data_IF_350304975422
#
_entry.id   IF_350304975422
#
_cell.length_a   1.000
_cell.length_b   1.000
_cell.length_c   1.000
_cell.angle_alpha   90.00
_cell.angle_beta   90.00
_cell.angle_gamma   90.00
#
_symmetry.space_group_name_H-M   'P 1'
#
loop_
_entity.id
_entity.type
_entity.pdbx_description
1 polymer ?
#
# COMPACT_ATOMS: atom_id res chain seq x y z
N UNK A 1 0.40 10.71 7.20
CA UNK A 1 0.33 9.67 6.02
C UNK A 1 1.04 8.09 6.37
N UNK A 2 0.25 6.93 6.79
CA UNK A 2 0.96 5.52 6.93
C UNK A 2 0.56 4.82 5.74
N UNK A 3 1.05 4.18 5.13
CA UNK A 3 0.56 2.95 4.25
C UNK A 3 0.73 1.72 5.49
N UNK A 4 -0.03 1.33 5.75
CA UNK A 4 -0.21 0.08 6.25
C UNK A 4 0.73 -0.90 5.71
N UNK A 5 2.09 -1.65 5.94
CA UNK A 5 2.61 -2.58 5.45
C UNK A 5 3.54 -4.11 5.84
N UNK A 6 3.34 -4.78 5.75
CA UNK A 6 4.43 -5.92 6.30
C UNK A 6 5.25 -6.00 4.99
N UNK A 7 7.08 -6.02 6.25
CA UNK A 7 7.99 -6.32 4.46
C UNK A 7 8.03 -8.47 5.62
N UNK A 8 8.15 -9.07 4.32
CA UNK A 8 8.31 -10.46 4.32
C UNK A 8 9.88 -10.44 4.34
N UNK A 9 10.90 -11.17 4.84
CA UNK A 9 12.51 -11.32 4.63
C UNK A 9 12.68 -13.20 4.52
N UNK A 10 13.43 -13.26 3.60
CA UNK A 10 13.78 -14.52 3.43
C UNK A 10 14.97 -14.87 2.95
N UNK A 11 16.01 -15.71 2.70
CA UNK A 11 17.22 -16.23 2.09
C UNK A 11 17.10 -17.20 1.21
N UNK A 12 17.29 -17.40 -0.16
CA UNK A 12 17.65 -18.24 -0.58
C UNK A 12 18.77 -19.57 -0.29
N UNK A 13 19.96 -18.90 0.13
CA UNK A 13 20.03 -19.96 1.30
C UNK A 13 19.22 -20.94 1.71
N UNK A 14 18.47 -20.04 2.66
CA UNK A 14 17.87 -21.39 3.16
C UNK A 14 16.74 -21.70 2.73
N UNK A 15 16.25 -21.63 1.80
CA UNK A 15 14.98 -22.07 1.29
C UNK A 15 15.69 -22.76 0.31
N UNK A 16 16.56 -23.28 0.36
CA UNK A 16 17.70 -24.18 -0.86
C UNK A 16 18.43 -24.98 0.18
N UNK A 17 18.75 -24.92 1.66
CA UNK A 17 19.23 -26.01 2.32
C UNK A 17 17.82 -26.44 3.06
N UNK A 18 16.73 -26.02 3.26
CA UNK A 18 15.41 -26.82 3.45
C UNK A 18 14.75 -27.76 2.36
N UNK A 19 15.14 -27.77 0.71
CA UNK A 19 14.66 -28.58 0.14
C UNK A 19 15.92 -29.77 0.37
N UNK A 20 17.40 -29.35 -0.07
CA UNK A 20 17.71 -30.28 0.12
C UNK A 20 18.40 -31.15 1.72
N UNK A 21 18.10 -30.76 2.57
CA UNK A 21 17.30 -31.49 3.60
C UNK A 21 16.09 -32.59 3.89
N UNK A 22 14.89 -31.64 2.95
CA UNK A 22 13.64 -32.38 2.62
C UNK A 22 14.37 -33.80 1.57
N UNK A 23 15.32 -33.56 1.14
CA UNK A 23 15.93 -35.02 -0.07
C UNK A 23 15.13 -34.78 -0.89
N UNK A 24 15.16 -33.33 -1.39
CA UNK A 24 15.87 -32.70 -2.88
C UNK A 24 17.07 -32.91 -3.76
N UNK A 25 16.72 -33.45 -4.64
CA UNK A 25 18.30 -33.40 -5.19
C UNK A 25 18.69 -32.03 -5.78
N UNK A 26 19.95 -31.26 -5.95
CA UNK A 26 20.30 -30.03 -5.92
C UNK A 26 19.38 -29.91 -7.59
N UNK A 27 19.69 -30.47 -8.86
CA UNK A 27 18.95 -30.41 -9.97
C UNK A 27 17.63 -29.97 -9.52
N UNK A 28 16.67 -30.44 -8.95
CA UNK A 28 15.42 -30.30 -9.10
C UNK A 28 14.88 -29.27 -7.81
N UNK A 29 15.98 -28.05 -6.73
CA UNK A 29 15.48 -27.38 -6.19
C UNK A 29 15.04 -26.59 -6.53
N UNK A 30 15.43 -26.06 -7.90
CA UNK A 30 14.76 -24.85 -8.09
C UNK A 30 12.76 -25.44 -9.08
N UNK A 31 12.95 -26.58 -9.66
CA UNK A 31 11.67 -26.99 -9.38
C UNK A 31 10.67 -26.72 -8.35
N UNK A 32 11.10 -27.45 -7.75
CA UNK A 32 10.13 -26.85 -6.28
C UNK A 32 10.03 -26.02 -5.83
N UNK A 33 11.15 -24.91 -5.52
CA UNK A 33 10.79 -23.65 -5.30
C UNK A 33 10.12 -23.08 -6.05
N UNK A 34 9.94 -22.99 -7.23
CA UNK A 34 8.84 -22.74 -8.48
C UNK A 34 7.16 -22.85 -7.96
N UNK A 35 7.13 -24.13 -7.37
CA UNK A 35 5.78 -24.65 -6.39
C UNK A 35 5.98 -23.78 -5.59
N UNK A 36 6.91 -24.16 -4.28
CA UNK A 36 6.43 -22.97 -3.38
C UNK A 36 6.41 -21.58 -3.47
N UNK A 37 6.68 -21.50 -4.44
CA UNK A 37 6.83 -19.31 -4.90
C UNK A 37 5.20 -19.27 -5.14
N UNK A 38 4.05 -20.07 -5.74
CA UNK A 38 2.83 -20.15 -5.76
C UNK A 38 1.93 -20.52 -4.95
N UNK A 39 2.28 -20.37 -3.09
CA UNK A 39 1.80 -21.03 -2.24
C UNK A 39 0.96 -20.19 -1.67
N UNK A 40 1.38 -18.53 -2.08
CA UNK A 40 0.43 -17.47 -1.57
C UNK A 40 -0.87 -17.72 -2.49
N UNK A 41 -0.52 -17.89 -3.72
CA UNK A 41 -1.87 -17.88 -4.51
C UNK A 41 -2.76 -19.04 -4.92
N UNK A 42 -2.01 -20.33 -4.68
CA UNK A 42 -3.07 -21.10 -4.93
C UNK A 42 -3.12 -22.28 -3.74
N UNK A 43 -2.69 -21.94 -2.55
CA UNK A 43 -2.80 -22.55 -1.70
C UNK A 43 -1.87 -23.98 -1.05
N UNK A 44 -2.07 -24.11 0.50
CA UNK A 44 -0.60 -25.57 0.13
C UNK A 44 -1.18 -26.81 -0.45
N UNK A 45 -2.63 -27.36 -0.14
CA UNK A 45 -3.22 -28.46 -0.75
C UNK A 45 -2.82 -28.80 -2.18
N UNK A 46 -2.79 -27.23 -3.11
CA UNK A 46 -2.88 -27.36 -4.45
C UNK A 46 -0.99 -27.49 -4.59
N UNK A 47 -0.21 -26.79 -4.33
CA UNK A 47 0.90 -26.60 -3.88
C UNK A 47 1.63 -28.24 -3.35
N UNK A 48 0.95 -28.70 -2.95
CA UNK A 48 1.50 -30.28 -2.57
C UNK A 48 0.99 -31.25 -3.63
N UNK A 49 0.06 -30.89 -4.14
CA UNK A 49 -0.55 -31.65 -5.45
C UNK A 49 0.44 -31.44 -6.58
N UNK A 50 1.32 -30.31 -6.96
CA UNK A 50 1.73 -29.85 -8.31
C UNK A 50 3.03 -30.07 -7.72
N UNK A 51 3.86 -30.75 -6.29
CA UNK A 51 4.76 -31.18 -5.98
C UNK A 51 5.07 -33.02 -6.27
N UNK A 52 3.74 -33.24 -5.73
CA UNK A 52 3.09 -34.59 -6.52
C UNK A 52 3.54 -34.61 -7.77
N UNK A 53 2.70 -34.40 -8.88
CA UNK A 53 2.60 -34.43 -9.99
C UNK A 53 4.45 -34.52 -10.39
N UNK A 54 5.40 -33.49 -10.31
CA UNK A 54 6.10 -33.45 -10.29
C UNK A 54 7.72 -34.59 -10.12
N UNK A 55 6.65 -35.76 -9.48
CA UNK A 55 7.22 -36.88 -9.07
C UNK A 55 8.15 -36.56 -7.54
N UNK A 56 8.08 -35.63 -6.70
CA UNK A 56 8.45 -36.04 -5.36
C UNK A 56 7.45 -36.45 -4.44
N UNK A 57 8.48 -37.13 -3.81
CA UNK A 57 7.74 -38.22 -2.47
C UNK A 57 6.52 -37.51 -1.31
N UNK A 58 6.02 -38.09 -1.07
CA UNK A 58 5.17 -37.71 0.13
C UNK A 58 5.77 -37.21 1.23
N UNK A 59 6.60 -38.02 1.79
CA UNK A 59 7.53 -37.61 3.12
C UNK A 59 8.16 -36.29 2.24
N UNK A 60 8.60 -36.39 1.73
CA UNK A 60 9.78 -35.37 1.46
C UNK A 60 8.66 -33.79 0.94
N UNK A 61 7.42 -33.45 0.70
CA UNK A 61 6.67 -32.85 0.46
C UNK A 61 5.96 -32.26 1.97
N UNK A 62 5.12 -33.17 2.86
CA UNK A 62 5.56 -33.08 3.79
C UNK A 62 6.71 -32.12 4.95
N UNK A 63 8.04 -32.99 4.74
CA UNK A 63 8.68 -32.41 5.59
C UNK A 63 9.59 -30.94 4.81
N UNK A 64 9.09 -30.64 3.85
CA UNK A 64 9.20 -29.09 3.28
C UNK A 64 8.19 -28.54 3.82
N UNK A 65 7.00 -28.63 3.58
CA UNK A 65 5.95 -27.53 4.73
C UNK A 65 6.17 -27.54 5.99
N UNK A 66 6.50 -28.77 6.89
CA UNK A 66 7.26 -28.91 8.11
C UNK A 66 8.25 -27.90 8.34
N UNK A 67 9.12 -28.05 7.75
CA UNK A 67 10.33 -26.92 7.72
C UNK A 67 9.95 -25.54 7.55
N UNK A 68 8.98 -25.48 6.56
CA UNK A 68 8.26 -23.96 6.13
C UNK A 68 7.82 -23.57 7.63
N UNK A 69 6.74 -24.23 8.26
CA UNK A 69 5.79 -23.42 9.63
C UNK A 69 6.75 -23.52 10.29
N UNK A 70 7.14 -24.79 10.83
CA UNK A 70 7.98 -24.83 12.11
C UNK A 70 9.41 -23.80 12.50
N UNK A 71 9.15 -22.86 11.38
CA UNK A 71 10.63 -22.00 11.56
C UNK A 71 12.10 -22.39 11.91
N UNK A 72 12.68 -23.20 11.01
CA UNK A 72 13.83 -23.77 11.03
C UNK A 72 14.65 -23.00 11.67
N UNK A 73 14.84 -22.24 12.74
CA UNK A 73 15.70 -21.21 13.13
C UNK A 73 17.16 -22.47 13.78
N UNK A 74 16.58 -24.02 13.70
CA UNK A 74 17.76 -25.38 13.52
C UNK A 74 18.76 -25.03 12.74
N UNK A 75 18.37 -24.89 11.82
CA UNK A 75 18.94 -25.08 10.67
C UNK A 75 20.56 -23.90 10.55
N UNK A 76 21.42 -24.77 11.28
CA UNK A 76 22.90 -23.70 10.93
C UNK A 76 23.41 -23.51 9.84
N UNK A 77 22.94 -22.64 9.09
CA UNK A 77 22.93 -21.98 7.42
C UNK A 77 23.26 -21.02 8.12
N UNK A 78 24.48 -19.87 6.66
CA UNK A 78 24.74 -18.87 6.54
C UNK A 78 23.60 -17.90 6.35
N UNK A 79 22.67 -18.02 5.19
CA UNK A 79 21.61 -17.42 5.20
C UNK A 79 20.72 -17.11 6.75
N UNK A 80 20.50 -17.95 7.50
CA UNK A 80 19.98 -17.98 9.00
C UNK A 80 20.77 -16.95 9.46
N UNK A 81 21.97 -17.06 9.21
CA UNK A 81 22.73 -16.15 10.31
C UNK A 81 22.96 -14.43 9.68
N UNK A 82 22.47 -14.33 8.31
CA UNK A 82 22.27 -13.41 7.24
C UNK A 82 20.78 -12.64 7.75
N UNK A 83 20.18 -13.27 7.87
CA UNK A 83 18.43 -12.91 8.40
C UNK A 83 18.69 -12.46 9.59
N UNK A 84 19.27 -12.96 10.54
CA UNK A 84 19.58 -12.47 11.78
C UNK A 84 20.40 -11.35 12.01
N UNK A 85 20.99 -10.96 11.20
CA UNK A 85 21.94 -9.98 10.95
C UNK A 85 20.92 -8.61 9.87
N UNK A 86 20.30 -9.37 9.33
CA UNK A 86 19.56 -7.77 8.90
C UNK A 86 18.47 -7.96 9.85
N UNK A 87 17.68 -8.79 10.51
CA UNK A 87 16.74 -8.51 11.78
C UNK A 87 17.16 -7.84 12.51
N UNK A 88 18.10 -7.54 13.02
CA UNK A 88 19.16 -7.08 14.03
C UNK A 88 19.09 -5.04 13.28
N UNK A 89 19.99 -5.05 12.43
CA UNK A 89 19.82 -3.86 11.51
C UNK A 89 18.20 -3.10 11.35
N UNK A 90 17.51 -3.83 10.60
CA UNK A 90 16.20 -3.31 10.99
C UNK A 90 15.24 -2.95 12.27
N UNK A 91 15.85 -3.44 13.16
CA UNK A 91 16.11 -2.69 14.43
C UNK A 91 16.48 -1.73 14.65
N UNK A 92 17.28 -1.38 14.74
CA UNK A 92 18.32 -0.56 15.01
C UNK A 92 18.01 0.89 14.00
N UNK A 93 17.20 0.71 12.37
CA UNK A 93 16.51 1.51 11.57
C UNK A 93 15.05 1.86 12.25
N UNK A 94 14.86 1.39 13.33
CA UNK A 94 13.54 1.61 13.72
C UNK A 94 12.27 0.84 13.38
N UNK A 95 12.90 -0.32 12.28
CA UNK A 95 11.47 -0.90 11.29
C UNK A 95 11.29 -1.67 11.71
N UNK A 96 10.14 -1.62 12.31
CA UNK A 96 9.72 -3.33 13.10
C UNK A 96 8.45 -4.27 12.38
N UNK A 97 8.12 -3.25 11.45
CA UNK A 97 6.94 -4.16 10.55
C UNK A 97 7.63 -4.72 9.80
N UNK A 98 8.45 -5.94 9.52
CA UNK A 98 8.72 -6.81 9.73
C UNK A 98 8.35 -8.32 10.00
N UNK A 99 8.81 -9.80 8.80
CA UNK A 99 8.65 -11.14 9.79
C UNK A 99 9.78 -11.85 8.45
N UNK A 100 10.08 -12.85 9.37
CA UNK A 100 11.18 -13.57 8.54
C UNK A 100 9.51 -14.72 7.77
N UNK A 101 9.58 -14.82 7.02
CA UNK A 101 8.64 -16.09 6.14
C UNK A 101 9.39 -17.10 5.15
N UNK A 102 9.54 -18.04 5.78
CA UNK A 102 10.06 -18.99 5.24
C UNK A 102 9.28 -19.75 4.29
N UNK A 103 8.10 -19.01 4.01
CA UNK A 103 7.29 -19.73 2.73
C UNK A 103 7.62 -18.38 1.14
N UNK A 104 8.58 -17.29 1.64
CA UNK A 104 8.32 -16.62 0.64
C UNK A 104 9.50 -16.90 -0.56
N UNK A 105 9.35 -17.53 -1.87
CA UNK A 105 10.38 -17.60 -2.40
C UNK A 105 10.35 -17.41 -4.41
N UNK A 106 10.60 -16.05 -3.97
CA UNK A 106 10.56 -15.38 -4.86
C UNK A 106 12.16 -15.59 -5.66
N UNK A 107 11.87 -14.98 -7.17
CA UNK A 107 13.20 -14.09 -8.19
C UNK A 107 14.06 -15.70 -8.29
N UNK A 108 13.64 -16.83 -8.18
CA UNK A 108 14.52 -18.31 -8.72
C UNK A 108 15.36 -18.41 -8.96
N UNK A 109 15.79 -17.49 -9.95
CA UNK A 109 16.67 -17.82 -11.06
C UNK A 109 18.20 -16.94 -11.39
N UNK A 110 17.78 -15.55 -10.10
CA UNK A 110 18.83 -14.58 -9.89
C UNK A 110 19.34 -14.31 -8.48
N UNK A 111 18.71 -14.37 -7.90
CA UNK A 111 18.95 -14.38 -5.95
C UNK A 111 19.77 -15.21 -5.43
N UNK A 112 21.00 -14.29 -5.27
CA UNK A 112 21.66 -15.36 -4.24
C UNK A 112 21.97 -15.24 -2.84
N UNK A 113 21.07 -14.63 -2.06
CA UNK A 113 20.90 -14.17 -0.16
C UNK A 113 20.14 -13.98 -0.16
N UNK A 114 19.68 -12.62 0.66
CA UNK A 114 18.49 -12.58 1.11
C UNK A 114 17.40 -12.19 0.42
N UNK A 115 16.52 -12.03 0.24
CA UNK A 115 14.94 -12.14 -0.26
C UNK A 115 14.10 -10.93 0.54
N UNK A 116 13.45 -10.20 -0.48
CA UNK A 116 12.45 -9.51 0.40
C UNK A 116 11.06 -8.86 -0.12
N UNK A 117 10.22 -8.94 0.51
CA UNK A 117 9.08 -8.33 -0.09
C UNK A 117 8.22 -7.73 0.77
N UNK A 118 7.82 -6.15 0.00
CA UNK A 118 6.01 -5.76 0.90
C UNK A 118 5.41 -5.96 0.41
N UNK A 119 4.40 -6.23 1.56
CA UNK A 119 3.25 -6.30 1.04
C UNK A 119 1.97 -5.40 1.91
N UNK A 120 1.04 -4.91 0.98
CA UNK A 120 0.14 -4.28 1.79
C UNK A 120 -0.85 -4.71 2.68
N UNK A 121 -1.13 -4.25 4.09
CA UNK A 121 -2.27 -5.50 4.91
C UNK A 121 -3.42 -5.21 4.03
N UNK A 122 -3.72 -4.48 3.05
CA UNK A 122 -5.15 -4.32 2.29
C UNK A 122 -4.87 -5.45 1.18
N UNK A 123 -5.53 -6.55 1.29
CA UNK A 123 -5.31 -8.06 0.71
C UNK A 123 -5.43 -7.63 -0.67
N UNK A 124 -6.58 -6.80 -0.86
CA UNK A 124 -6.89 -6.38 -2.46
C UNK A 124 -5.91 -5.97 -3.38
N UNK A 125 -4.50 -5.47 -3.13
CA UNK A 125 -3.67 -5.28 -3.67
C UNK A 125 -2.38 -5.96 -3.52
N UNK A 126 -1.77 -6.35 -2.31
CA UNK A 126 -0.54 -8.04 -2.74
C UNK A 126 0.52 -6.86 -2.64
N UNK A 127 1.80 -7.56 -3.26
CA UNK A 127 2.59 -7.08 -3.01
C UNK A 127 3.16 -5.74 -3.84
N UNK A 128 3.53 -5.07 -2.74
CA UNK A 128 3.72 -3.37 -3.94
C UNK A 128 5.42 -2.92 -3.97
N UNK A 129 6.03 -3.50 -3.25
CA UNK A 129 7.79 -3.73 -3.68
C UNK A 129 8.27 -5.35 -3.02
N UNK A 130 9.60 -5.05 -4.14
CA UNK A 130 10.22 -6.53 -3.66
C UNK A 130 11.65 -6.48 -4.04
N UNK A 131 12.51 -7.29 -3.87
CA UNK A 131 13.98 -7.38 -3.64
C UNK A 131 14.46 -8.16 -3.39
N UNK A 132 15.73 -8.05 -3.72
CA UNK A 132 16.90 -8.97 -2.78
C UNK A 132 18.60 -8.32 -3.53
N UNK A 133 18.96 -9.38 -2.78
CA UNK A 133 20.62 -9.98 -3.13
C UNK A 133 20.97 -10.54 -4.18
N UNK A 134 21.37 -9.99 -5.71
CA UNK A 134 21.77 -11.23 -6.97
C UNK A 134 23.41 -11.37 -7.22
N UNK A 135 24.29 -11.42 -6.59
CA UNK A 135 25.75 -11.42 -6.46
C UNK A 135 26.05 -11.92 -7.99
N UNK A 136 25.49 -13.05 -8.61
CA UNK A 136 25.61 -13.32 -10.03
C UNK A 136 25.30 -12.81 -11.37
N UNK A 137 24.21 -11.73 -10.75
CA UNK A 137 23.43 -11.19 -12.31
C UNK A 137 24.46 -10.67 -13.08
N UNK A 138 25.62 -9.85 -12.36
CA UNK A 138 26.36 -8.71 -13.22
C UNK A 138 27.58 -9.63 -13.85
N UNK A 139 27.75 -10.56 -13.37
CA UNK A 139 29.30 -11.52 -13.78
C UNK A 139 28.79 -11.85 -15.08
N UNK A 140 27.33 -11.68 -15.57
CA UNK A 140 26.89 -12.71 -16.74
C UNK A 140 27.03 -11.61 -17.86
N UNK A 141 27.52 -9.97 -17.46
CA UNK A 141 27.70 -9.37 -18.44
C UNK A 141 29.59 -8.44 -18.35
N UNK A 142 30.31 -9.22 -17.21
CA UNK A 142 31.07 -8.22 -17.21
C UNK A 142 32.21 -9.41 -16.54
N UNK A 143 33.52 -9.03 -17.04
CA UNK A 143 34.67 -10.51 -16.09
C UNK A 143 34.67 -10.06 -14.95
N UNK A 144 34.09 -8.99 -13.98
CA UNK A 144 34.23 -9.41 -12.61
C UNK A 144 33.02 -9.52 -11.63
N UNK A 145 33.26 -10.21 -10.68
CA UNK A 145 31.83 -10.96 -10.17
C UNK A 145 31.73 -9.65 -8.79
N UNK A 146 30.31 -9.04 -9.21
CA UNK A 146 30.64 -7.27 -8.72
C UNK A 146 29.17 -8.16 -7.81
N UNK A 147 28.82 -8.33 -6.08
CA UNK A 147 28.24 -7.95 -5.54
C UNK A 147 26.92 -7.68 -5.78
N UNK A 148 25.56 -7.31 -5.44
CA UNK A 148 24.39 -5.88 -5.72
C UNK A 148 23.31 -6.92 -5.00
N UNK A 149 22.49 -5.59 -4.17
CA UNK A 149 21.36 -5.79 -3.89
C UNK A 149 20.30 -4.83 -4.47
N UNK A 150 19.31 -4.87 -4.56
CA UNK A 150 18.05 -4.23 -5.19
C UNK A 150 16.90 -4.24 -4.43
N UNK A 151 16.35 -3.22 -4.96
CA UNK A 151 14.58 -3.08 -4.88
C UNK A 151 14.07 -2.71 -5.81
N UNK A 152 12.75 -2.85 -6.26
CA UNK A 152 11.80 -3.06 -7.46
C UNK A 152 10.33 -2.12 -6.62
N UNK A 153 10.03 -1.22 -7.29
CA UNK A 153 8.44 -0.32 -6.33
C UNK A 153 7.65 -0.88 -7.41
N UNK A 154 6.55 -1.40 -7.20
CA UNK A 154 5.23 -1.45 -7.68
C UNK A 154 4.36 -0.34 -8.00
N UNK A 155 5.17 1.00 -8.73
CA UNK A 155 4.21 2.54 -8.59
C UNK A 155 2.64 2.11 -8.81
N UNK A 156 2.39 1.13 -9.60
CA UNK A 156 0.42 1.32 -10.31
C UNK A 156 -0.12 0.75 -8.32
N UNK A 157 0.61 -0.36 -8.07
CA UNK A 157 -0.18 -0.05 -6.63
C UNK A 157 -0.35 0.37 -5.68
N UNK A 158 0.95 1.33 -5.50
CA UNK A 158 1.30 2.20 -5.06
C UNK A 158 -0.34 3.63 -5.10
N UNK A 159 0.03 3.88 -6.41
CA UNK A 159 -1.10 4.64 -6.74
C UNK A 159 -2.64 4.44 -6.46
N UNK A 160 -2.78 3.00 -6.81
CA UNK A 160 -4.08 2.50 -5.72
C UNK A 160 -4.34 2.47 -4.28
N UNK A 161 -3.22 2.58 -3.93
CA UNK A 161 -3.33 2.45 -2.16
C UNK A 161 -3.67 4.56 -2.01
N UNK A 162 -2.86 5.19 -2.90
CA UNK A 162 -2.90 6.24 -2.60
C UNK A 162 -4.28 6.93 -2.89
N UNK A 163 -5.01 6.52 -3.87
CA UNK A 163 -6.13 6.67 -4.73
C UNK A 163 -7.68 6.48 -3.37
N UNK A 164 -7.50 5.18 -2.89
CA UNK A 164 -8.69 4.03 -1.98
C UNK A 164 -7.98 5.06 -0.78
N UNK A 165 -7.20 6.13 -0.43
CA UNK A 165 -6.88 6.84 0.79
C UNK A 165 -7.83 8.27 0.43
N UNK A 166 -8.74 8.63 0.91
CA UNK A 166 -9.77 9.30 0.93
C UNK A 166 -9.25 10.75 0.70
N UNK A 167 -9.71 11.08 -0.54
CA UNK A 167 -9.05 12.37 -1.41
C UNK A 167 -10.42 13.25 -0.42
N UNK A 168 -9.41 14.21 0.66
CA UNK A 168 -10.69 15.00 1.24
C UNK A 168 -11.12 15.87 0.60
N UNK A 169 -12.76 15.80 0.76
CA UNK A 169 -13.26 16.34 0.02
C UNK A 169 -13.09 17.72 -0.39
N UNK A 170 -13.12 18.20 -1.75
CA UNK A 170 -12.84 19.59 -1.76
C UNK A 170 -13.48 20.48 -2.10
N UNK A 171 -14.01 21.50 -1.05
CA UNK A 171 -15.35 22.54 -0.94
C UNK A 171 -14.59 23.97 -1.00
N UNK A 172 -15.76 24.12 -1.92
CA UNK A 172 -15.40 25.82 -2.10
C UNK A 172 -16.46 26.58 -1.17
N UNK A 173 -15.98 27.20 -0.47
CA UNK A 173 -16.87 28.06 0.52
C UNK A 173 -16.74 29.79 -0.48
N UNK A 174 -18.30 30.14 -1.34
CA UNK A 174 -18.09 31.61 -1.60
C UNK A 174 -19.18 31.94 -0.53
N UNK A 175 -19.05 34.04 -0.65
CA UNK A 175 -19.42 34.72 0.36
C UNK A 175 -20.32 34.80 -1.00
N UNK A 176 -21.84 35.23 -0.73
CA UNK A 176 -22.81 36.11 -1.75
C UNK A 176 -22.52 37.71 -1.50
N UNK A 177 -21.57 38.49 -0.89
CA UNK A 177 -21.78 39.24 -0.47
C UNK A 177 -20.54 39.93 0.54
N UNK A 178 -20.00 40.91 0.03
CA UNK A 178 -18.70 41.35 1.28
C UNK A 178 -18.92 41.45 2.18
N UNK A 179 -20.11 41.98 3.14
CA UNK A 179 -20.55 41.62 4.89
C UNK A 179 -20.75 40.56 5.11
N UNK A 180 -20.25 39.19 4.65
CA UNK A 180 -20.66 37.77 5.10
C UNK A 180 -18.87 37.35 5.21
N UNK A 181 -18.31 37.88 4.67
CA UNK A 181 -16.78 37.49 4.90
C UNK A 181 -16.21 37.09 6.00
N UNK A 182 -16.51 37.60 7.38
CA UNK A 182 -16.11 37.05 8.41
C UNK A 182 -16.64 35.06 8.70
N UNK A 183 -18.04 35.71 8.54
CA UNK A 183 -18.74 34.30 8.22
C UNK A 183 -18.49 33.22 7.62
N UNK A 184 -17.80 33.48 6.51
CA UNK A 184 -17.08 32.85 5.61
C UNK A 184 -15.75 32.07 6.42
N UNK A 185 -14.54 33.04 6.79
CA UNK A 185 -13.75 32.47 7.39
C UNK A 185 -13.83 31.35 8.13
N UNK A 186 -15.07 31.96 9.16
CA UNK A 186 -15.53 30.84 10.48
C UNK A 186 -15.78 29.41 10.21
N UNK A 187 -16.62 29.25 8.97
CA UNK A 187 -17.17 28.00 7.98
C UNK A 187 -15.78 27.39 7.80
N UNK A 188 -15.03 28.08 6.64
CA UNK A 188 -13.72 27.87 6.78
C UNK A 188 -13.24 26.84 7.68
N UNK A 189 -12.85 27.46 9.01
CA UNK A 189 -11.76 27.21 9.23
C UNK A 189 -12.66 26.15 10.03
N UNK A 190 -13.86 25.73 10.48
CA UNK A 190 -14.73 24.71 10.77
C UNK A 190 -14.14 23.12 10.12
N UNK A 191 -14.64 23.55 8.82
CA UNK A 191 -14.60 22.82 7.31
C UNK A 191 -13.33 22.12 7.17
N UNK A 192 -12.07 22.83 7.53
CA UNK A 192 -10.76 22.38 7.50
C UNK A 192 -10.08 21.44 8.29
N UNK A 193 -10.92 20.95 9.37
CA UNK A 193 -10.57 19.85 10.11
C UNK A 193 -10.48 18.79 9.25
N UNK A 194 -11.73 18.65 8.81
CA UNK A 194 -12.13 17.20 7.85
C UNK A 194 -11.89 17.24 6.28
N UNK A 195 -12.10 18.42 5.63
CA UNK A 195 -12.27 18.58 4.14
C UNK A 195 -10.98 19.63 4.24
N UNK A 196 -10.77 19.40 2.71
CA UNK A 196 -10.00 20.18 1.67
C UNK A 196 -10.59 21.78 1.29
N UNK A 197 -10.47 22.94 1.62
CA UNK A 197 -11.49 23.79 2.49
C UNK A 197 -10.92 25.31 1.04
N UNK A 198 -11.52 25.31 0.38
CA UNK A 198 -10.88 26.62 -0.39
C UNK A 198 -11.83 28.28 -0.54
N UNK A 199 -11.25 29.16 -0.54
CA UNK A 199 -12.58 30.22 -1.07
C UNK A 199 -11.76 31.80 -0.69
N UNK A 200 -12.81 32.58 -1.63
CA UNK A 200 -12.32 33.42 -2.73
C UNK A 200 -11.69 34.85 -1.72
N UNK A 201 -10.06 34.84 -1.43
CA UNK A 201 -9.57 35.87 -0.95
C UNK A 201 -9.94 37.34 -1.38
N UNK A 202 -10.36 37.49 -2.36
CA UNK A 202 -10.61 38.48 -3.32
C UNK A 202 -11.62 39.34 -3.55
N UNK A 203 -12.93 38.38 -2.57
CA UNK A 203 -14.21 39.16 -2.56
C UNK A 203 -14.80 39.19 -3.29
N UNK A 204 -14.61 38.49 -4.74
CA UNK A 204 -15.24 39.11 -6.16
C UNK A 204 -16.80 38.74 -6.09
N UNK A 205 -17.62 38.69 -6.91
CA UNK A 205 -19.03 39.01 -7.05
C UNK A 205 -19.28 37.23 -7.11
N UNK A 206 -20.02 36.38 -6.13
CA UNK A 206 -20.52 35.51 -6.06
C UNK A 206 -20.37 34.74 -7.60
N UNK A 207 -20.96 34.79 -8.66
CA UNK A 207 -20.93 34.94 -10.09
C UNK A 207 -19.30 34.21 -10.53
N UNK A 208 -18.58 35.13 -10.37
CA UNK A 208 -17.14 34.88 -10.52
C UNK A 208 -16.22 33.83 -9.67
N UNK A 209 -16.64 33.51 -8.60
CA UNK A 209 -16.78 32.60 -7.66
C UNK A 209 -17.03 31.11 -7.64
N UNK A 210 -18.27 31.55 -7.84
CA UNK A 210 -19.01 30.13 -8.84
C UNK A 210 -18.13 29.49 -10.11
N UNK A 211 -17.75 31.08 -11.33
CA UNK A 211 -16.89 30.51 -12.31
C UNK A 211 -15.29 29.42 -11.86
N UNK A 212 -15.08 30.43 -10.60
CA UNK A 212 -13.50 29.58 -10.15
C UNK A 212 -14.25 28.33 -9.81
N UNK A 213 -14.97 27.97 -9.48
CA UNK A 213 -15.32 26.70 -8.52
C UNK A 213 -15.15 25.66 -9.83
N UNK A 214 -15.91 25.93 -10.22
CA UNK A 214 -16.34 25.00 -12.03
C UNK A 214 -14.77 24.89 -12.22
N UNK A 215 -14.44 25.94 -12.47
CA UNK A 215 -12.82 26.03 -13.20
C UNK A 215 -12.14 24.91 -12.33
N UNK A 216 -12.40 24.88 -11.19
CA UNK A 216 -11.29 24.37 -10.22
C UNK A 216 -11.44 22.88 -9.85
N UNK A 217 -13.33 22.43 -10.80
CA UNK A 217 -13.51 21.09 -10.29
C UNK A 217 -14.13 20.57 -8.90
N UNK A 218 -14.54 21.72 -8.30
CA UNK A 218 -14.97 21.95 -6.76
C UNK A 218 -16.58 20.48 -7.35
N UNK A 219 -16.76 19.97 -6.59
CA UNK A 219 -17.66 18.86 -6.43
C UNK A 219 -19.23 19.86 -5.45
N UNK A 220 -18.75 20.57 -4.66
CA UNK A 220 -19.97 20.86 -3.58
C UNK A 220 -19.21 22.54 -3.20
N UNK A 221 -19.89 23.68 -3.76
CA UNK A 221 -19.84 25.03 -3.27
C UNK A 221 -20.96 24.89 -1.90
N UNK A 222 -20.27 25.93 -0.74
CA UNK A 222 -20.83 26.03 0.22
C UNK A 222 -21.25 27.93 0.25
N UNK A 223 -22.20 28.61 -0.17
CA UNK A 223 -22.57 29.65 -0.23
C UNK A 223 -23.43 30.20 1.22
N UNK A 224 -22.47 30.94 1.35
CA UNK A 224 -22.84 32.08 2.55
C UNK A 224 -23.41 33.25 2.25
N UNK A 225 -24.62 33.47 2.98
CA UNK A 225 -25.45 34.56 2.33
C UNK A 225 -26.10 35.60 3.37
N UNK A 226 -26.20 36.18 3.46
CA UNK A 226 -27.17 37.02 5.24
C UNK A 226 -28.13 36.33 5.39
N UNK A 227 -29.10 36.73 4.45
CA UNK A 227 -30.52 35.57 4.68
C UNK A 227 -30.58 34.17 5.22
N UNK A 228 -29.73 33.48 5.13
CA UNK A 228 -29.64 32.49 5.44
C UNK A 228 -28.52 32.00 6.76
N UNK A 229 -27.99 32.81 6.93
CA UNK A 229 -26.86 33.27 8.50
C UNK A 229 -28.67 33.63 9.22
N UNK A 230 -29.12 34.25 8.99
CA UNK A 230 -30.43 34.73 10.24
C UNK A 230 -30.92 33.38 10.47
N UNK A 231 -30.86 32.30 9.64
CA UNK A 231 -31.86 30.91 10.20
C UNK A 231 -30.79 29.89 10.91
N UNK A 232 -29.45 30.49 10.72
CA UNK A 232 -27.91 29.71 11.18
C UNK A 232 -27.95 28.64 10.24
N UNK A 233 -28.23 29.28 8.42
CA UNK A 233 -27.98 28.19 7.27
C UNK A 233 -26.88 28.58 6.63
N UNK A 234 -26.73 27.71 5.36
CA UNK A 234 -25.76 27.93 4.65
C UNK A 234 -26.89 27.49 3.10
N UNK A 235 -26.36 27.93 1.91
CA UNK A 235 -26.83 26.61 0.49
C UNK A 235 -25.45 26.40 0.19
N UNK A 236 -25.83 24.61 0.53
CA UNK A 236 -25.04 23.94 -0.61
C UNK A 236 -25.37 23.55 -1.83
N UNK A 237 -24.70 24.09 -2.77
CA UNK A 237 -24.60 23.62 -4.52
C UNK A 237 -24.23 22.50 -4.80
N UNK A 238 -24.43 21.37 -5.33
CA UNK A 238 -24.01 20.92 -6.19
C UNK A 238 -23.52 21.23 -7.39
N UNK A 239 -21.97 21.43 -7.62
CA UNK A 239 -21.53 21.52 -9.47
C UNK A 239 -22.06 21.28 -10.02
N UNK A 240 -22.64 19.33 -10.21
CA UNK A 240 -22.92 18.82 -11.48
C UNK A 240 -23.99 18.50 -11.82
N UNK A 241 -25.17 18.72 -10.73
CA UNK A 241 -26.54 18.98 -10.84
C UNK A 241 -26.90 20.03 -10.65
N UNK A 242 -26.42 21.10 -10.24
CA UNK A 242 -27.00 22.26 -9.98
C UNK A 242 -27.95 22.78 -8.82
N UNK A 243 -28.12 21.29 -8.30
CA UNK A 243 -28.98 20.95 -7.35
C UNK A 243 -28.71 22.62 -6.33
N UNK A 244 -29.03 23.43 -5.45
CA UNK A 244 -29.23 24.11 -4.28
C UNK A 244 -30.09 23.39 -3.31
N UNK A 245 -29.70 23.19 -1.92
CA UNK A 245 -30.20 22.60 -0.52
C UNK A 245 -29.69 23.63 0.94
N UNK A 246 -30.36 23.94 1.38
CA UNK A 246 -30.40 24.87 2.33
C UNK A 246 -30.12 23.45 3.99
N UNK A 247 -28.79 24.12 4.57
CA UNK A 247 -27.88 23.37 5.16
C UNK A 247 -28.12 23.93 7.02
N UNK A 248 -28.50 23.35 7.76
CA UNK A 248 -27.93 23.87 9.03
C UNK A 248 -26.72 24.09 9.23
N UNK A 249 -25.90 25.32 10.02
CA UNK A 249 -24.42 24.90 9.80
C UNK A 249 -23.73 24.21 10.86
N UNK A 250 -24.98 23.89 11.96
CA UNK A 250 -24.03 22.98 12.98
C UNK A 250 -24.58 21.27 12.53
N UNK A 251 -25.01 20.93 11.00
CA UNK A 251 -25.15 19.72 10.50
C UNK A 251 -23.94 19.52 8.98
N UNK A 252 -23.94 20.91 8.73
CA UNK A 252 -22.83 20.83 7.18
C UNK A 252 -22.07 20.26 7.28
N UNK A 253 -21.35 19.58 8.78
CA UNK A 253 -20.01 18.90 8.33
C UNK A 253 -20.32 17.55 8.07
N UNK A 254 -21.46 17.14 8.71
CA UNK A 254 -21.93 15.36 8.58
C UNK A 254 -22.56 15.35 7.50
N UNK A 255 -23.86 16.26 6.79
CA UNK A 255 -24.10 16.28 5.62
C UNK A 255 -22.84 16.34 4.63
N UNK A 256 -21.66 16.85 4.35
CA UNK A 256 -20.87 16.96 3.11
C UNK A 256 -19.70 15.57 3.56
N UNK A 257 -19.75 14.99 4.70
CA UNK A 257 -19.29 13.21 4.80
C UNK A 257 -20.46 12.67 4.38
N UNK A 258 -21.43 12.80 4.64
CA UNK A 258 -22.50 11.65 3.93
C UNK A 258 -22.45 11.67 2.22
N UNK A 259 -22.09 12.72 1.81
CA UNK A 259 -22.44 12.98 -0.02
C UNK A 259 -21.22 11.75 -0.71
N UNK A 260 -21.83 11.29 -1.72
CA UNK A 260 -21.49 10.16 -2.35
C UNK A 260 -20.78 11.03 -3.43
N UNK A 261 -19.46 11.29 -4.01
CA UNK A 261 -18.85 11.71 -4.57
C UNK A 261 -18.74 10.43 -5.81
#
# INVERSE_FOLDING_TARGET
>A
MKIDFLIRINSRKVLNSIMIKAGIKNELVIDALRSIDKLDKIGESEVKKELYSKGFRKDTIEMIFEMIKSSPKELNVEGMEELNKLSEYLKLFEINNFKIDFSLARGLDYYTGPIFEIVSKNKRIGSIAGGGRYDNLIELFSSEKIPATGISLGIERIFEILTEYKKKKRIFVASATEDVFENVIKIVKMLRENFYVDYDLKQRKLSKQMEYANARMFSFVVIVGKKDLENNEVTLRDMESGEERKVKIKDLESFLEDLKI
#
